data_IF_690694532229
#
_entry.id   IF_690694532229
#
_cell.length_a   1.000
_cell.length_b   1.000
_cell.length_c   1.000
_cell.angle_alpha   90.00
_cell.angle_beta   90.00
_cell.angle_gamma   90.00
#
_symmetry.space_group_name_H-M   'P 1'
#
loop_
_entity.id
_entity.type
_entity.pdbx_description
1 polymer ?
#
# COMPACT_ATOMS: atom_id res chain seq x y z
N UNK A 1 26.59 59.23 -8.90
CA UNK A 1 27.68 58.20 -8.52
C UNK A 1 27.23 57.38 -7.40
N UNK A 2 26.60 56.08 -7.50
CA UNK A 2 27.40 54.62 -7.53
C UNK A 2 27.93 54.49 -6.15
N UNK A 3 27.38 53.27 -5.13
CA UNK A 3 26.89 52.03 -5.56
C UNK A 3 26.14 51.79 -4.33
N UNK A 4 24.84 51.03 -4.68
CA UNK A 4 24.52 50.27 -3.96
C UNK A 4 25.11 49.12 -3.82
N UNK A 5 25.56 48.14 -2.18
CA UNK A 5 25.76 47.05 -2.55
C UNK A 5 24.59 46.40 -1.70
N UNK A 6 23.69 46.19 -2.37
CA UNK A 6 22.77 44.75 -1.89
C UNK A 6 23.69 42.98 -1.75
N UNK A 7 23.96 42.79 -0.37
CA UNK A 7 24.07 41.59 0.04
C UNK A 7 23.08 40.57 -0.94
N UNK A 8 23.27 40.01 -1.94
CA UNK A 8 22.72 38.53 -2.39
C UNK A 8 23.00 37.55 -1.18
N UNK A 9 22.24 36.97 -0.59
CA UNK A 9 22.22 35.89 0.50
C UNK A 9 22.13 34.87 -0.43
N UNK A 10 22.57 34.30 -1.37
CA UNK A 10 22.30 33.36 -2.04
C UNK A 10 21.72 31.92 -1.20
N UNK A 11 20.35 32.00 -1.64
CA UNK A 11 19.58 30.61 -0.91
C UNK A 11 20.71 29.16 -1.00
N UNK A 12 20.67 28.30 -0.19
CA UNK A 12 20.96 27.19 -0.04
C UNK A 12 20.75 26.28 -1.42
N UNK A 13 19.57 26.39 -1.75
CA UNK A 13 19.29 25.92 -3.24
C UNK A 13 19.45 25.90 -4.06
N UNK A 14 20.55 27.74 -4.21
CA UNK A 14 20.74 27.63 -5.16
C UNK A 14 22.41 27.11 -5.04
N UNK A 15 22.79 27.11 -4.32
CA UNK A 15 24.22 26.56 -3.71
C UNK A 15 24.38 24.94 -3.87
N UNK A 16 23.31 24.62 -3.80
CA UNK A 16 23.18 22.75 -4.50
C UNK A 16 23.11 22.83 -6.24
N UNK A 17 22.30 24.09 -6.57
CA UNK A 17 22.25 24.10 -7.93
C UNK A 17 23.58 24.11 -8.91
N UNK A 18 24.73 24.93 -7.99
CA UNK A 18 25.74 25.53 -8.54
C UNK A 18 26.92 24.12 -8.70
N UNK A 19 26.24 22.95 -7.24
CA UNK A 19 27.01 22.35 -7.43
C UNK A 19 26.97 20.64 -7.67
N UNK A 20 25.13 20.85 -8.80
CA UNK A 20 25.14 19.56 -8.94
C UNK A 20 25.98 18.83 -10.45
N UNK A 21 26.71 20.43 -11.12
CA UNK A 21 27.55 19.71 -12.39
C UNK A 21 28.82 18.81 -12.10
N UNK A 22 28.99 18.60 -10.87
CA UNK A 22 30.80 18.09 -10.46
C UNK A 22 30.58 17.10 -9.62
N UNK A 23 29.29 16.55 -9.42
CA UNK A 23 29.04 15.50 -7.99
C UNK A 23 29.09 14.23 -9.40
N UNK A 24 30.23 13.41 -9.10
CA UNK A 24 30.12 12.17 -9.36
C UNK A 24 30.44 11.25 -8.45
N UNK A 25 29.65 10.11 -7.84
CA UNK A 25 29.55 9.50 -6.95
C UNK A 25 30.82 8.26 -7.61
N UNK A 26 31.83 8.20 -6.60
CA UNK A 26 33.37 7.80 -6.70
C UNK A 26 32.89 6.27 -5.72
N UNK A 27 33.22 5.26 -6.43
CA UNK A 27 33.24 4.06 -5.33
C UNK A 27 34.52 3.96 -4.73
N UNK A 28 35.41 4.77 -5.01
CA UNK A 28 36.61 4.90 -3.77
C UNK A 28 36.11 5.23 -2.58
N UNK A 29 35.84 5.94 -2.51
CA UNK A 29 35.08 6.66 -1.05
C UNK A 29 34.19 5.85 -0.41
N UNK A 30 33.68 5.04 -0.78
CA UNK A 30 32.48 4.46 -0.70
C UNK A 30 33.23 3.23 0.16
N UNK A 31 34.54 2.62 -0.40
CA UNK A 31 34.68 1.29 0.15
C UNK A 31 35.84 1.96 1.56
N UNK A 32 35.59 3.39 1.79
CA UNK A 32 36.54 4.27 2.73
C UNK A 32 35.42 3.83 4.24
N UNK A 33 34.39 3.59 3.80
CA UNK A 33 33.35 3.59 4.77
C UNK A 33 32.71 4.95 5.27
N UNK A 34 32.67 5.99 3.99
CA UNK A 34 32.02 7.53 4.68
C UNK A 34 31.34 7.43 3.27
N UNK A 35 29.91 8.42 3.60
CA UNK A 35 29.22 8.73 2.52
C UNK A 35 29.48 10.17 1.90
N UNK A 36 30.62 10.23 1.73
CA UNK A 36 31.63 11.40 0.63
C UNK A 36 31.37 11.78 -0.71
N UNK A 37 30.94 12.82 -0.82
CA UNK A 37 31.11 13.68 -2.24
C UNK A 37 32.60 13.88 -3.20
N UNK A 38 33.37 13.23 -3.92
CA UNK A 38 34.43 13.69 -4.59
C UNK A 38 34.03 15.47 -5.13
N UNK A 39 35.58 15.90 -4.77
CA UNK A 39 35.49 17.62 -5.62
C UNK A 39 37.08 16.89 -6.70
N UNK A 40 37.10 17.84 -7.75
CA UNK A 40 38.52 17.49 -8.53
C UNK A 40 39.16 18.70 -8.22
N UNK A 41 39.85 18.70 -7.79
CA UNK A 41 41.38 19.65 -7.08
C UNK A 41 41.76 20.81 -8.32
N UNK A 42 41.72 20.83 -9.68
CA UNK A 42 41.37 21.49 -11.01
C UNK A 42 40.49 22.36 -11.19
N UNK A 43 39.33 22.09 -10.53
CA UNK A 43 38.47 22.79 -11.15
C UNK A 43 37.83 24.14 -9.74
N UNK A 44 38.50 24.38 -8.80
CA UNK A 44 37.85 25.19 -7.80
C UNK A 44 39.03 25.97 -6.82
N UNK A 45 38.31 26.76 -6.03
CA UNK A 45 39.11 28.54 -6.10
C UNK A 45 39.04 27.25 -4.41
N UNK A 46 40.59 28.14 -3.30
CA UNK A 46 41.22 27.40 -2.05
C UNK A 46 39.98 28.00 -0.78
N UNK A 47 39.08 28.84 -1.42
CA UNK A 47 38.36 29.63 0.04
C UNK A 47 37.34 28.31 0.63
N UNK A 48 36.96 27.30 0.34
CA UNK A 48 35.97 25.80 0.43
C UNK A 48 36.56 25.31 1.24
N UNK A 49 37.91 24.89 1.32
CA UNK A 49 38.25 24.05 2.50
C UNK A 49 38.79 24.26 3.40
N UNK A 50 38.48 25.30 3.71
CA UNK A 50 39.33 25.96 5.27
C UNK A 50 38.28 25.02 6.52
N UNK A 51 37.03 25.18 5.76
CA UNK A 51 35.97 24.85 7.24
C UNK A 51 35.79 23.43 7.19
N UNK A 52 36.59 22.20 6.31
CA UNK A 52 35.70 21.30 6.42
C UNK A 52 37.14 20.25 6.31
N UNK A 53 36.78 19.20 7.54
CA UNK A 53 37.96 17.92 8.14
C UNK A 53 37.98 17.28 6.14
N UNK A 54 38.62 17.31 5.28
CA UNK A 54 39.04 16.56 4.52
C UNK A 54 40.12 15.48 4.36
N UNK A 55 40.26 14.81 3.95
CA UNK A 55 41.32 13.62 3.76
C UNK A 55 42.18 13.67 2.47
N UNK A 56 43.25 14.24 2.21
CA UNK A 56 44.04 14.37 0.74
C UNK A 56 44.40 12.36 0.10
N UNK A 57 44.12 12.20 -0.70
CA UNK A 57 44.80 11.45 -1.55
C UNK A 57 44.42 11.47 -3.07
N UNK A 58 45.71 11.24 -4.50
CA UNK A 58 46.04 11.29 -5.72
C UNK A 58 44.14 11.67 -6.08
N UNK A 59 44.78 13.58 -6.32
CA UNK A 59 43.82 14.52 -7.15
C UNK A 59 42.47 14.46 -6.65
N UNK A 60 41.77 14.30 -5.68
CA UNK A 60 40.77 14.16 -5.19
C UNK A 60 41.09 14.46 -3.66
N UNK A 61 39.57 15.42 -3.30
CA UNK A 61 39.09 15.56 -1.98
C UNK A 61 38.20 14.80 -1.17
N UNK A 62 38.02 13.57 -0.34
CA UNK A 62 36.61 13.46 0.10
C UNK A 62 36.36 13.92 1.46
N UNK A 63 35.35 14.63 1.24
CA UNK A 63 34.78 15.69 2.79
C UNK A 63 33.44 14.70 3.30
N UNK A 64 33.28 15.10 4.42
CA UNK A 64 32.39 14.83 5.32
C UNK A 64 31.40 15.56 5.85
N UNK A 65 30.05 15.58 5.38
CA UNK A 65 29.35 16.67 5.19
C UNK A 65 28.27 16.50 6.75
N UNK A 66 28.63 15.95 7.40
CA UNK A 66 28.13 15.71 8.68
C UNK A 66 28.01 16.60 9.96
N UNK A 67 29.67 17.19 9.49
CA UNK A 67 30.11 18.01 10.69
C UNK A 67 29.39 19.21 10.54
N UNK A 68 29.26 19.62 9.49
CA UNK A 68 29.17 21.34 9.07
C UNK A 68 27.68 21.95 9.61
N UNK A 69 26.87 20.99 9.03
CA UNK A 69 25.39 21.78 9.83
C UNK A 69 24.95 21.99 11.11
N UNK A 70 25.77 21.43 11.80
CA UNK A 70 25.04 21.54 13.59
C UNK A 70 25.94 22.69 14.34
N UNK A 71 26.20 23.90 13.60
CA UNK A 71 27.08 25.26 14.04
C UNK A 71 26.21 26.52 14.44
N UNK A 72 25.01 26.71 13.27
CA UNK A 72 24.48 27.70 13.05
C UNK A 72 23.44 27.61 12.90
N UNK A 73 22.70 28.15 14.21
CA UNK A 73 21.30 28.43 14.19
C UNK A 73 20.27 29.13 12.96
N UNK A 74 19.19 28.22 12.69
CA UNK A 74 18.36 28.78 11.62
C UNK A 74 16.74 28.09 12.33
N UNK A 75 15.74 29.02 12.41
CA UNK A 75 14.31 29.06 13.10
C UNK A 75 13.66 27.93 11.85
N UNK A 76 12.22 27.29 12.57
CA UNK A 76 11.35 26.75 11.72
C UNK A 76 11.17 27.27 10.44
N UNK A 77 11.54 26.46 9.56
CA UNK A 77 10.01 26.05 8.56
C UNK A 77 10.09 24.70 7.84
N UNK A 78 9.03 24.35 7.39
CA UNK A 78 8.91 22.86 7.31
C UNK A 78 9.51 21.92 6.24
N UNK A 79 10.19 21.07 5.85
CA UNK A 79 10.44 20.08 4.91
C UNK A 79 10.23 18.84 4.83
N UNK A 80 9.28 18.42 4.37
CA UNK A 80 8.93 16.92 4.63
C UNK A 80 10.21 16.01 3.67
N UNK A 81 11.29 15.88 4.25
CA UNK A 81 11.94 14.65 4.12
C UNK A 81 11.36 13.51 4.62
N UNK A 82 11.40 12.39 3.62
CA UNK A 82 11.21 10.61 4.36
C UNK A 82 12.62 10.71 5.40
N UNK A 83 12.94 11.04 6.48
CA UNK A 83 13.83 10.65 7.43
C UNK A 83 14.09 8.91 7.68
N UNK A 84 14.38 8.16 6.58
CA UNK A 84 15.55 6.90 6.85
C UNK A 84 16.46 6.79 7.93
N UNK A 85 16.57 7.92 8.82
CA UNK A 85 17.00 7.73 10.55
C UNK A 85 16.23 6.95 11.55
N UNK A 86 15.93 5.87 11.59
CA UNK A 86 15.36 5.28 12.62
C UNK A 86 15.93 6.27 13.96
N UNK A 87 14.75 7.16 14.80
CA UNK A 87 15.58 7.14 16.16
C UNK A 87 14.33 6.54 16.82
N UNK A 88 15.78 5.25 16.91
CA UNK A 88 15.02 3.87 18.26
C UNK A 88 14.74 3.92 19.07
N UNK A 89 15.47 5.54 19.82
CA UNK A 89 15.52 6.15 21.47
C UNK A 89 13.90 6.34 21.55
N UNK A 90 13.04 6.86 20.48
CA UNK A 90 11.89 6.98 20.49
C UNK A 90 10.80 6.21 21.01
N UNK A 91 11.24 5.24 20.37
CA UNK A 91 10.06 3.84 20.27
C UNK A 91 11.11 2.57 21.25
N UNK A 92 11.97 3.25 21.83
CA UNK A 92 12.78 1.79 22.89
C UNK A 92 12.13 1.83 24.17
N UNK A 93 11.47 3.25 24.37
CA UNK A 93 11.03 3.28 25.38
C UNK A 93 9.55 2.46 25.96
N UNK A 94 9.33 1.98 24.75
CA UNK A 94 7.81 1.20 24.80
C UNK A 94 8.42 -0.84 24.86
N UNK A 95 9.94 -0.58 24.99
CA UNK A 95 10.05 -1.95 24.79
C UNK A 95 11.48 -3.01 25.81
N UNK A 96 11.59 -2.12 27.29
CA UNK A 96 12.69 -2.90 28.30
C UNK A 96 12.13 -4.11 28.26
N UNK A 97 10.71 -4.68 28.44
CA UNK A 97 10.61 -6.17 28.67
C UNK A 97 10.05 -6.42 27.35
N UNK A 98 9.44 -5.94 26.18
CA UNK A 98 9.58 -6.78 24.89
C UNK A 98 11.32 -7.01 24.30
N UNK A 99 11.97 -5.86 24.30
CA UNK A 99 13.15 -6.42 23.15
C UNK A 99 14.39 -7.76 23.79
N UNK A 100 14.25 -7.49 25.09
CA UNK A 100 14.85 -9.30 25.65
C UNK A 100 14.41 -10.74 24.98
N UNK A 101 12.87 -10.75 24.26
CA UNK A 101 12.29 -11.47 23.91
C UNK A 101 12.14 -11.72 22.43
N UNK A 102 12.80 -11.24 21.80
CA UNK A 102 13.15 -11.63 20.40
C UNK A 102 13.10 -13.45 19.96
N UNK A 103 12.15 -13.81 19.02
CA UNK A 103 11.91 -14.81 18.67
C UNK A 103 10.99 -15.85 19.30
N UNK A 104 10.54 -15.03 20.59
CA UNK A 104 9.52 -16.36 21.32
C UNK A 104 7.88 -16.08 21.17
N UNK A 105 7.37 -17.34 19.96
CA UNK A 105 6.22 -16.90 19.71
C UNK A 105 5.47 -17.56 21.47
N UNK A 106 4.15 -16.91 21.27
CA UNK A 106 3.24 -16.98 22.34
C UNK A 106 3.05 -16.12 23.53
N UNK A 107 4.17 -15.22 23.19
CA UNK A 107 3.81 -13.81 24.69
C UNK A 107 2.51 -13.17 24.72
N UNK A 108 1.92 -13.13 25.47
CA UNK A 108 0.47 -12.55 25.70
C UNK A 108 0.79 -10.87 25.88
N UNK A 109 1.05 -10.37 25.10
CA UNK A 109 1.18 -9.12 25.22
C UNK A 109 -0.01 -8.24 25.84
N UNK A 110 0.38 -8.37 27.59
CA UNK A 110 -0.80 -7.70 28.30
C UNK A 110 -1.42 -6.36 27.76
N UNK A 111 -2.25 -6.67 28.08
CA UNK A 111 -3.56 -5.11 27.85
C UNK A 111 -2.56 -3.61 28.09
N UNK A 112 -1.55 -3.75 28.84
CA UNK A 112 -0.36 -2.49 28.93
C UNK A 112 0.40 -2.43 27.79
N UNK A 113 0.83 -3.24 26.54
CA UNK A 113 1.89 -3.18 26.16
C UNK A 113 1.21 -1.41 25.11
N UNK A 114 2.31 -0.77 25.21
CA UNK A 114 2.29 0.28 24.61
C UNK A 114 1.80 0.71 23.50
N UNK A 115 2.80 -0.54 22.35
CA UNK A 115 2.27 -0.68 21.03
C UNK A 115 0.87 -1.13 20.82
N UNK A 116 0.49 -1.93 21.53
CA UNK A 116 -0.76 -1.95 21.40
C UNK A 116 -1.94 -0.92 21.65
N UNK A 117 -1.97 -0.18 22.77
CA UNK A 117 -2.62 0.98 22.91
C UNK A 117 -2.23 2.30 21.74
N UNK A 118 -1.07 1.90 21.16
CA UNK A 118 -0.87 3.02 19.96
C UNK A 118 -2.10 2.69 18.29
N UNK A 119 -1.75 1.12 18.31
CA UNK A 119 -2.70 0.78 17.27
C UNK A 119 -4.05 0.93 17.65
N UNK A 120 -4.79 0.89 18.51
CA UNK A 120 -6.17 1.51 19.17
C UNK A 120 -6.44 2.67 19.07
N UNK A 121 -5.41 3.42 18.88
CA UNK A 121 -5.63 4.89 18.93
C UNK A 121 -5.67 5.45 17.43
N UNK A 122 -5.66 3.84 15.98
CA UNK A 122 -5.98 4.36 14.37
C UNK A 122 -7.34 4.90 14.50
N UNK A 123 -7.37 6.12 13.24
CA UNK A 123 -9.11 6.30 13.09
C UNK A 123 -9.50 5.37 11.65
N UNK A 124 -10.08 4.22 11.77
CA UNK A 124 -10.42 3.45 10.85
C UNK A 124 -12.34 3.47 10.96
N UNK A 125 -12.82 4.00 9.88
CA UNK A 125 -14.18 4.25 10.14
C UNK A 125 -14.52 2.63 9.73
N UNK A 126 -16.07 2.21 10.37
CA UNK A 126 -16.89 0.92 10.15
C UNK A 126 -16.89 0.47 8.40
N UNK A 127 -17.52 -0.70 8.50
CA UNK A 127 -17.32 -0.82 7.33
C UNK A 127 -18.95 -0.48 6.27
N UNK A 128 -19.82 -0.38 7.47
CA UNK A 128 -20.75 0.46 6.44
C UNK A 128 -20.54 2.24 6.32
N UNK A 129 -19.42 2.69 7.44
CA UNK A 129 -19.06 4.13 7.29
C UNK A 129 -18.36 4.40 5.93
N UNK A 130 -17.56 3.21 5.59
CA UNK A 130 -16.23 2.80 4.38
C UNK A 130 -17.59 2.67 3.03
N UNK A 131 -18.45 2.17 3.15
CA UNK A 131 -19.46 2.19 1.97
C UNK A 131 -20.49 3.56 1.71
N UNK A 132 -20.85 4.20 2.86
CA UNK A 132 -21.34 5.47 2.68
C UNK A 132 -20.25 6.49 2.19
N UNK A 133 -18.65 6.54 2.30
CA UNK A 133 -18.10 7.16 1.56
C UNK A 133 -17.72 6.83 0.44
N UNK A 134 -17.99 5.68 -0.09
CA UNK A 134 -17.59 5.37 -1.49
C UNK A 134 -18.88 6.00 -2.34
N UNK A 135 -20.46 5.17 -1.73
CA UNK A 135 -21.32 5.96 -2.58
C UNK A 135 -21.57 7.19 -2.86
N UNK A 136 -21.36 7.84 -1.50
CA UNK A 136 -22.44 9.05 -1.47
C UNK A 136 -21.07 10.34 -2.34
N UNK A 137 -20.08 9.73 -2.40
CA UNK A 137 -19.07 10.86 -3.38
C UNK A 137 -18.02 10.24 -4.22
N UNK A 138 -18.65 9.20 -4.99
CA UNK A 138 -17.70 8.34 -6.11
C UNK A 138 -16.74 8.32 -6.05
N UNK A 139 -16.35 7.73 -4.50
CA UNK A 139 -14.90 7.78 -4.19
C UNK A 139 -14.22 6.53 -4.59
N UNK A 140 -13.23 6.46 -4.90
CA UNK A 140 -12.24 5.27 -5.11
C UNK A 140 -11.33 4.58 -3.98
N UNK A 141 -11.33 3.50 -3.99
CA UNK A 141 -10.99 2.69 -2.74
C UNK A 141 -9.60 1.99 -3.12
N UNK A 142 -8.12 2.22 -2.18
CA UNK A 142 -7.19 1.20 -2.23
C UNK A 142 -7.53 0.58 -0.43
N UNK A 143 -6.99 -0.62 -0.91
CA UNK A 143 -7.45 -1.42 0.52
C UNK A 143 -5.87 -2.17 0.68
N UNK A 144 -5.34 -2.10 1.69
CA UNK A 144 -4.42 -2.87 2.72
C UNK A 144 -5.36 -3.93 3.66
N UNK A 145 -4.79 -5.28 3.17
CA UNK A 145 -4.51 -6.15 4.56
C UNK A 145 -3.36 -6.72 4.63
N UNK A 146 -3.06 -8.30 5.80
CA UNK A 146 -1.84 -8.80 5.60
C UNK A 146 -1.24 -8.94 4.98
N UNK A 147 -1.62 -9.09 3.50
CA UNK A 147 -0.56 -9.50 2.54
C UNK A 147 0.01 -8.26 1.85
N UNK A 148 -0.64 -7.23 1.88
CA UNK A 148 -0.10 -5.82 1.56
C UNK A 148 1.14 -5.61 2.61
N UNK A 149 0.76 -5.81 3.82
CA UNK A 149 1.90 -5.31 5.09
C UNK A 149 3.13 -6.35 4.57
N UNK A 150 3.32 -7.46 4.26
CA UNK A 150 4.27 -8.41 4.53
C UNK A 150 4.82 -8.07 3.19
N UNK A 151 4.11 -7.75 2.08
CA UNK A 151 4.98 -7.09 0.80
C UNK A 151 5.79 -5.78 1.10
N UNK A 152 5.21 -4.92 1.72
CA UNK A 152 5.84 -3.42 2.36
C UNK A 152 6.93 -4.01 3.36
N UNK A 153 6.86 -5.11 4.00
CA UNK A 153 7.90 -5.73 5.17
C UNK A 153 9.09 -6.17 4.45
N UNK A 154 9.22 -7.02 2.95
CA UNK A 154 9.79 -7.55 2.32
C UNK A 154 9.60 -9.14 2.26
N UNK A 155 8.31 -9.54 2.93
CA UNK A 155 7.60 -11.01 2.69
C UNK A 155 6.89 -11.17 1.29
N UNK A 156 6.93 -11.88 0.29
CA UNK A 156 5.92 -12.57 -0.71
C UNK A 156 4.93 -13.30 -0.44
N UNK A 157 3.97 -13.50 -0.59
CA UNK A 157 2.43 -13.95 -0.59
C UNK A 157 2.04 -15.06 -1.43
N UNK A 158 1.03 -15.93 -0.92
CA UNK A 158 0.78 -17.09 -1.57
C UNK A 158 0.76 -17.30 -3.29
N UNK A 159 0.03 -16.39 -3.80
CA UNK A 159 -0.45 -15.23 -4.96
C UNK A 159 0.32 -14.46 -5.71
N UNK A 160 1.29 -13.71 -4.98
CA UNK A 160 1.92 -12.70 -5.50
C UNK A 160 3.66 -12.20 -4.80
N UNK A 161 4.53 -13.07 -5.94
CA UNK A 161 5.80 -12.83 -5.23
C UNK A 161 6.49 -11.68 -4.42
N UNK A 162 7.49 -11.40 -3.92
CA UNK A 162 8.37 -9.83 -3.33
C UNK A 162 9.01 -9.46 -4.63
N UNK A 163 8.04 -8.14 -5.33
CA UNK A 163 9.31 -7.63 -5.49
C UNK A 163 9.08 -5.95 -4.90
N UNK A 164 10.12 -5.51 -4.99
CA UNK A 164 10.97 -4.29 -4.87
C UNK A 164 10.44 -2.84 -5.11
N UNK A 165 9.78 -3.33 -6.31
CA UNK A 165 9.02 -1.75 -6.81
C UNK A 165 7.97 -1.97 -6.18
N UNK A 166 7.25 -3.01 -6.47
CA UNK A 166 5.83 -3.60 -5.24
C UNK A 166 5.80 -3.06 -4.06
N UNK A 167 6.68 -3.54 -3.45
CA UNK A 167 7.07 -2.95 -2.05
C UNK A 167 6.97 -1.31 -1.59
N UNK A 168 7.35 -0.75 -2.35
CA UNK A 168 7.72 0.85 -2.46
C UNK A 168 6.41 1.47 -2.73
N UNK A 169 6.05 0.82 -3.90
CA UNK A 169 5.01 1.70 -4.35
C UNK A 169 3.66 1.63 -3.20
N UNK A 170 3.46 0.31 -2.48
CA UNK A 170 2.63 -0.04 -1.26
C UNK A 170 2.99 0.60 -0.48
N UNK A 171 4.41 1.07 -0.34
CA UNK A 171 4.56 2.08 1.39
C UNK A 171 4.18 3.52 0.55
N UNK A 172 4.12 4.05 -0.32
CA UNK A 172 4.17 5.27 -0.83
C UNK A 172 2.70 5.71 -0.72
N UNK A 173 1.69 4.59 -1.63
CA UNK A 173 0.52 4.42 -1.69
C UNK A 173 -0.72 4.55 -0.30
N UNK A 174 -0.10 3.91 0.94
CA UNK A 174 -0.25 3.98 1.77
C UNK A 174 -0.41 5.20 2.50
N UNK A 175 0.32 5.72 2.45
CA UNK A 175 0.63 7.32 3.29
C UNK A 175 0.37 7.86 2.53
N UNK A 176 -0.64 8.54 0.94
CA UNK A 176 -1.12 9.27 0.39
C UNK A 176 -2.17 9.80 0.62
N UNK A 177 -2.49 10.99 0.45
CA UNK A 177 -3.92 11.39 0.99
C UNK A 177 -4.45 12.71 -0.38
N UNK A 178 -4.77 11.62 -1.21
CA UNK A 178 -5.18 11.58 -2.61
C UNK A 178 -6.91 11.92 -2.16
N UNK A 179 -7.20 13.24 -3.05
CA UNK A 179 -8.45 13.61 -2.71
C UNK A 179 -9.33 12.95 -3.65
N UNK A 180 -10.71 12.39 -3.32
CA UNK A 180 -11.47 11.57 -4.10
C UNK A 180 -11.00 9.58 -3.58
N UNK A 181 -9.70 9.65 -2.96
CA UNK A 181 -9.63 8.12 -3.09
C UNK A 181 -9.43 7.60 -1.31
N UNK A 182 -9.99 6.63 -0.80
CA UNK A 182 -9.76 6.92 0.62
C UNK A 182 -8.88 5.25 0.75
N UNK A 183 -7.80 5.22 1.77
CA UNK A 183 -6.95 4.14 1.74
C UNK A 183 -7.75 3.61 2.95
N UNK A 184 -7.97 1.81 2.85
CA UNK A 184 -8.33 1.18 3.81
C UNK A 184 -7.32 0.16 4.55
N UNK A 185 -7.35 -0.13 5.58
CA UNK A 185 -7.05 -0.62 6.18
C UNK A 185 -7.39 -1.64 7.44
N UNK A 186 -6.80 -2.73 7.78
CA UNK A 186 -7.89 -3.87 8.66
C UNK A 186 -7.84 -3.01 10.11
N UNK A 187 -9.26 -2.84 10.41
CA UNK A 187 -9.89 -2.31 11.50
C UNK A 187 -9.29 -3.52 12.87
N UNK A 188 -9.14 -5.00 12.34
CA UNK A 188 -8.73 -5.68 13.33
C UNK A 188 -7.03 -5.06 14.10
N UNK A 189 -6.67 -4.38 13.43
CA UNK A 189 -5.36 -3.92 13.99
C UNK A 189 -5.60 -3.32 15.46
N UNK A 190 -6.85 -2.41 15.47
CA UNK A 190 -6.97 -1.58 16.74
C UNK A 190 -7.51 -2.58 17.78
N UNK A 191 -6.94 -3.88 17.45
CA UNK A 191 -8.06 -4.57 18.54
C UNK A 191 -6.83 -5.47 19.52
N UNK A 192 -6.99 -4.90 21.02
CA UNK A 192 -6.40 -5.54 22.01
C UNK A 192 -6.32 -7.05 22.30
N UNK A 193 -7.75 -7.01 22.63
CA UNK A 193 -8.63 -8.72 22.68
C UNK A 193 -9.31 -8.74 21.88
N UNK A 194 -8.48 -9.87 20.66
CA UNK A 194 -9.17 -10.40 19.58
C UNK A 194 -9.57 -12.04 19.86
N UNK A 195 -10.44 -12.79 20.05
CA UNK A 195 -10.56 -14.42 20.08
C UNK A 195 -10.07 -14.53 18.21
N UNK A 196 -9.68 -13.61 17.42
CA UNK A 196 -9.22 -13.92 16.18
C UNK A 196 -7.71 -14.71 16.30
N UNK A 197 -7.22 -15.63 16.67
CA UNK A 197 -5.63 -16.03 16.70
C UNK A 197 -4.90 -15.30 15.45
N UNK A 198 -5.16 -15.15 14.29
CA UNK A 198 -4.65 -15.01 13.22
C UNK A 198 -3.82 -13.42 13.28
N UNK A 199 -4.79 -12.45 13.84
CA UNK A 199 -4.38 -11.07 13.73
C UNK A 199 -4.24 -10.72 15.21
N UNK A 200 -4.23 -11.53 16.38
CA UNK A 200 -3.77 -11.63 17.71
C UNK A 200 -2.13 -11.92 17.61
N UNK A 201 -1.99 -12.50 16.91
CA UNK A 201 -0.63 -13.24 16.11
C UNK A 201 0.22 -12.18 15.28
N UNK A 202 -0.43 -11.95 14.20
CA UNK A 202 -0.19 -10.98 13.56
C UNK A 202 0.63 -9.54 14.22
N UNK A 203 0.02 -9.02 14.85
CA UNK A 203 -0.10 -7.77 15.76
C UNK A 203 1.49 -8.34 16.32
N UNK A 204 1.08 -9.44 17.34
CA UNK A 204 2.29 -9.49 18.13
C UNK A 204 3.83 -9.64 17.44
N UNK A 205 3.79 -10.02 16.23
CA UNK A 205 4.53 -10.15 14.83
C UNK A 205 5.31 -9.16 14.86
N UNK A 206 4.27 -8.10 14.08
CA UNK A 206 4.67 -6.64 13.44
C UNK A 206 4.45 -5.69 13.75
N UNK A 207 4.05 -5.14 15.19
CA UNK A 207 3.60 -3.85 16.17
C UNK A 207 4.02 -2.70 15.08
N UNK A 208 5.64 -2.98 15.78
CA UNK A 208 6.17 -2.22 15.55
C UNK A 208 6.35 -1.38 14.00
N UNK A 209 6.84 -2.57 13.52
CA UNK A 209 6.91 -2.35 11.42
C UNK A 209 5.93 -1.37 11.21
N UNK A 210 4.56 -1.95 11.63
CA UNK A 210 3.01 -1.56 11.41
C UNK A 210 2.73 0.16 12.24
N UNK A 211 3.46 0.11 13.41
CA UNK A 211 3.41 1.99 14.21
C UNK A 211 4.53 2.68 13.74
N UNK A 212 5.59 1.90 12.90
CA UNK A 212 6.44 2.93 11.85
C UNK A 212 5.86 3.25 10.79
N UNK A 213 5.03 2.38 10.27
CA UNK A 213 4.51 2.60 8.70
C UNK A 213 3.09 3.41 8.73
N UNK A 214 2.81 3.16 9.91
CA UNK A 214 1.37 3.81 9.77
C UNK A 214 1.29 5.32 9.82
N UNK A 215 0.12 6.17 9.36
CA UNK A 215 -0.03 7.41 9.89
C UNK A 215 -1.35 7.25 10.75
N UNK A 216 -0.88 8.10 12.40
CA UNK A 216 -1.75 8.02 12.99
C UNK A 216 -2.99 9.27 13.29
N UNK A 217 -2.57 10.47 12.14
CA UNK A 217 -3.49 11.53 11.75
C UNK A 217 -4.47 11.32 11.14
N UNK A 218 -4.24 10.77 10.26
CA UNK A 218 -5.32 9.73 8.87
C UNK A 218 -6.65 9.09 9.41
N UNK A 219 -7.48 9.17 8.82
CA UNK A 219 -9.01 8.74 8.27
C UNK A 219 -8.21 7.51 7.18
N UNK A 220 -8.62 6.21 8.01
CA UNK A 220 -8.80 5.14 6.79
C UNK A 220 -9.90 4.63 7.07
N UNK A 221 -10.63 3.54 5.38
CA UNK A 221 -11.23 2.55 4.94
C UNK A 221 -11.19 1.77 6.22
N UNK A 222 -12.50 0.76 5.98
CA UNK A 222 -12.24 -0.61 6.33
C UNK A 222 -11.78 -1.38 5.05
N UNK A 223 -10.53 -2.20 4.91
CA UNK A 223 -10.41 -2.97 4.38
C UNK A 223 -11.13 -4.40 4.32
N UNK A 224 -12.20 -4.87 5.36
CA UNK A 224 -13.03 -5.75 5.60
C UNK A 224 -14.26 -5.52 4.71
N UNK A 225 -14.60 -4.23 3.99
CA UNK A 225 -15.48 -4.35 3.45
C UNK A 225 -16.03 -5.39 2.45
N UNK A 226 -14.73 -6.01 1.88
CA UNK A 226 -14.85 -7.11 0.77
C UNK A 226 -15.15 -8.28 1.78
N UNK A 227 -15.51 -8.89 3.16
CA UNK A 227 -14.78 -9.65 4.27
C UNK A 227 -16.30 -9.62 5.14
N UNK A 228 -17.74 -9.16 4.39
CA UNK A 228 -18.55 -9.07 5.55
C UNK A 228 -19.07 -10.31 6.02
N UNK A 229 -18.87 -11.46 5.43
CA UNK A 229 -19.96 -12.74 5.91
C UNK A 229 -19.44 -13.37 7.51
N UNK A 230 -17.72 -13.41 7.68
CA UNK A 230 -17.42 -14.41 8.60
C UNK A 230 -17.53 -13.00 10.01
N UNK A 231 -17.83 -11.74 9.98
CA UNK A 231 -17.66 -11.05 10.76
C UNK A 231 -18.89 -10.83 11.99
N UNK A 232 -19.94 -11.08 10.86
CA UNK A 232 -21.30 -10.86 11.07
C UNK A 232 -22.35 -12.54 12.10
N UNK A 233 -22.76 -12.05 13.00
CA UNK A 233 -23.10 -13.01 13.55
C UNK A 233 -24.54 -13.62 13.15
N UNK A 234 -25.06 -12.20 12.36
CA UNK A 234 -27.30 -12.20 12.07
C UNK A 234 -26.78 -12.15 10.74
N UNK A 235 -27.22 -13.07 9.79
CA UNK A 235 -27.79 -13.53 8.33
C UNK A 235 -28.42 -12.15 7.72
N UNK A 236 -29.20 -11.52 8.57
CA UNK A 236 -30.03 -10.45 8.24
C UNK A 236 -29.18 -8.68 8.10
N UNK A 237 -28.17 -9.01 9.12
CA UNK A 237 -27.47 -7.92 8.79
C UNK A 237 -26.40 -8.01 7.96
N UNK A 238 -26.15 -9.24 7.84
CA UNK A 238 -25.28 -9.86 6.30
C UNK A 238 -26.20 -9.46 5.36
N UNK A 239 -27.12 -9.54 4.92
CA UNK A 239 -28.31 -9.43 3.79
C UNK A 239 -28.58 -7.60 3.49
N UNK A 240 -28.53 -6.83 4.51
CA UNK A 240 -28.61 -5.24 4.73
C UNK A 240 -27.28 -5.11 4.18
N UNK A 241 -26.27 -5.99 4.39
CA UNK A 241 -24.93 -5.06 4.18
C UNK A 241 -24.80 -5.45 2.57
N UNK A 242 -25.06 -6.42 2.34
CA UNK A 242 -24.85 -7.09 0.31
C UNK A 242 -25.94 -5.98 -0.20
N UNK A 243 -27.05 -5.97 0.19
CA UNK A 243 -27.78 -4.76 -0.15
C UNK A 243 -27.07 -3.39 -0.83
N UNK A 244 -26.57 -2.89 0.78
CA UNK A 244 -25.84 -1.22 0.61
C UNK A 244 -24.52 -2.00 -0.32
N UNK A 245 -23.99 -2.92 -0.28
CA UNK A 245 -22.36 -2.94 -1.00
C UNK A 245 -22.81 -2.69 -2.61
N UNK A 246 -24.43 -3.48 -2.88
CA UNK A 246 -24.83 -3.68 -4.11
C UNK A 246 -24.99 -2.00 -4.99
N UNK A 247 -25.02 -1.00 -3.91
CA UNK A 247 -25.35 0.21 -4.15
C UNK A 247 -24.19 1.04 -4.95
N UNK A 248 -22.80 0.14 -4.70
CA UNK A 248 -21.88 0.71 -5.50
C UNK A 248 -21.66 0.99 -6.86
N UNK A 249 -22.58 -0.01 -7.91
CA UNK A 249 -22.66 -0.70 -8.91
C UNK A 249 -24.05 -0.83 -8.99
N UNK A 250 -24.80 0.01 -8.45
CA UNK A 250 -26.01 0.00 -9.22
C UNK A 250 -26.34 0.96 -10.58
N UNK A 251 -27.31 0.30 -11.02
CA UNK A 251 -27.24 0.77 -12.70
C UNK A 251 -26.17 1.36 -12.88
N UNK A 252 -24.96 0.65 -12.79
CA UNK A 252 -23.69 1.39 -13.65
C UNK A 252 -23.16 0.55 -14.68
N UNK A 253 -22.58 0.90 -15.84
CA UNK A 253 -21.64 0.11 -16.47
C UNK A 253 -20.41 -0.02 -16.18
N UNK A 254 -19.92 -1.29 -15.83
CA UNK A 254 -18.87 -2.08 -15.13
C UNK A 254 -17.99 -2.62 -15.85
N UNK A 255 -16.61 -2.09 -15.33
CA UNK A 255 -15.27 -3.00 -16.13
C UNK A 255 -14.78 -3.82 -14.48
N UNK A 256 -14.48 -5.40 -14.84
CA UNK A 256 -14.08 -6.15 -13.87
C UNK A 256 -12.53 -6.16 -14.18
N UNK A 257 -11.78 -5.79 -13.57
CA UNK A 257 -10.36 -6.45 -13.65
C UNK A 257 -9.81 -7.21 -12.96
N UNK A 258 -9.74 -8.63 -13.00
CA UNK A 258 -9.53 -9.86 -12.32
C UNK A 258 -8.69 -10.92 -12.56
N UNK A 259 -8.34 -11.84 -11.60
CA UNK A 259 -7.67 -12.95 -12.13
C UNK A 259 -8.55 -13.85 -13.37
N UNK A 260 -7.83 -14.76 -14.01
CA UNK A 260 -8.41 -15.25 -15.32
C UNK A 260 -9.43 -16.78 -13.79
N UNK A 261 -9.25 -16.71 -13.56
CA UNK A 261 -10.00 -17.66 -12.20
C UNK A 261 -10.57 -16.96 -11.22
N UNK A 262 -10.57 -16.06 -10.96
CA UNK A 262 -11.61 -15.22 -9.68
C UNK A 262 -13.15 -15.33 -10.25
N UNK A 263 -13.42 -14.83 -10.91
CA UNK A 263 -14.76 -14.98 -12.08
C UNK A 263 -16.13 -14.35 -11.03
N UNK A 264 -15.55 -13.16 -10.70
CA UNK A 264 -16.40 -11.99 -9.22
C UNK A 264 -17.89 -11.97 -10.29
N UNK A 265 -18.63 -12.30 -9.36
CA UNK A 265 -20.45 -12.30 -9.79
C UNK A 265 -20.74 -13.53 -10.73
N UNK A 266 -19.83 -14.62 -11.01
CA UNK A 266 -20.52 -15.51 -12.21
C UNK A 266 -20.84 -16.36 -11.62
N UNK A 267 -22.06 -17.17 -11.69
CA UNK A 267 -23.21 -18.25 -11.10
C UNK A 267 -23.82 -17.65 -9.79
N UNK A 268 -23.77 -16.44 -9.68
CA UNK A 268 -24.13 -15.89 -8.19
C UNK A 268 -25.08 -14.10 -8.87
N UNK A 269 -25.56 -13.70 -8.09
CA UNK A 269 -26.64 -12.44 -8.42
C UNK A 269 -26.15 -11.29 -7.52
N UNK A 270 -24.70 -11.41 -7.28
CA UNK A 270 -24.01 -10.18 -6.90
C UNK A 270 -24.20 -8.69 -7.92
N UNK A 271 -24.14 -8.86 -9.08
CA UNK A 271 -24.06 -8.39 -10.16
C UNK A 271 -25.08 -7.78 -10.88
N UNK A 272 -26.41 -8.53 -10.23
CA UNK A 272 -27.71 -8.74 -10.80
C UNK A 272 -28.50 -6.84 -11.08
N UNK A 273 -27.68 -5.98 -10.88
CA UNK A 273 -28.55 -4.57 -10.40
C UNK A 273 -27.68 -4.02 -11.37
N UNK A 274 -25.95 -4.64 -11.98
CA UNK A 274 -25.32 -3.56 -12.98
C UNK A 274 -26.15 -3.52 -14.17
N UNK A 275 -25.87 -2.06 -15.12
CA UNK A 275 -26.27 -1.78 -16.35
C UNK A 275 -25.16 -2.86 -17.06
N UNK A 276 -23.87 -2.85 -17.22
CA UNK A 276 -23.22 -3.59 -18.11
C UNK A 276 -22.46 -4.35 -17.72
N UNK A 277 -22.11 -5.47 -18.19
CA UNK A 277 -20.78 -5.60 -17.16
C UNK A 277 -19.87 -5.89 -18.46
N UNK A 278 -18.12 -5.59 -18.44
CA UNK A 278 -17.72 -5.85 -19.37
C UNK A 278 -15.81 -6.30 -18.06
N UNK A 279 -15.07 -7.15 -18.96
CA UNK A 279 -13.93 -8.05 -18.30
C UNK A 279 -12.36 -7.64 -18.85
N UNK A 280 -11.81 -7.30 -18.11
CA UNK A 280 -10.43 -7.81 -18.41
C UNK A 280 -9.50 -8.57 -17.27
N UNK A 281 -9.14 -9.56 -18.31
CA UNK A 281 -8.71 -11.11 -17.58
C UNK A 281 -7.32 -10.44 -17.35
N UNK A 282 -6.76 -11.15 -16.13
CA UNK A 282 -5.24 -11.06 -15.32
C UNK A 282 -4.75 -12.42 -15.48
N UNK A 283 -3.52 -12.53 -14.78
CA UNK A 283 -3.27 -13.79 -14.09
C UNK A 283 -3.48 -13.66 -12.65
N UNK A 284 -4.18 -15.32 -12.55
CA UNK A 284 -4.17 -15.04 -11.54
C UNK A 284 -3.35 -15.10 -9.96
N UNK A 285 -1.85 -15.73 -10.35
CA UNK A 285 -1.08 -15.38 -9.64
C UNK A 285 -0.13 -14.11 -10.52
N UNK A 286 0.94 -13.41 -9.13
CA UNK A 286 1.56 -12.52 -9.58
C UNK A 286 1.66 -11.61 -11.04
N UNK A 287 -0.11 -11.22 -10.91
CA UNK A 287 -0.62 -10.23 -11.96
C UNK A 287 0.31 -8.58 -12.10
N UNK A 288 1.51 -8.55 -10.85
CA UNK A 288 2.24 -7.48 -10.54
C UNK A 288 3.28 -7.40 -11.66
N UNK A 289 3.57 -8.75 -12.03
CA UNK A 289 4.82 -8.95 -13.21
C UNK A 289 4.45 -8.63 -14.40
N UNK A 290 2.93 -8.07 -14.85
CA UNK A 290 2.49 -7.60 -16.04
C UNK A 290 1.46 -6.61 -15.98
N UNK A 291 1.73 -5.85 -14.51
CA UNK A 291 1.53 -4.12 -14.42
C UNK A 291 1.20 -3.46 -15.02
N UNK A 292 2.15 -3.24 -16.20
CA UNK A 292 1.85 -2.15 -17.03
C UNK A 292 1.32 -2.37 -18.50
N UNK A 293 1.21 -3.73 -18.98
CA UNK A 293 0.07 -4.53 -19.85
C UNK A 293 -1.46 -4.20 -18.97
N UNK A 294 -1.58 -4.24 -17.86
CA UNK A 294 -2.99 -4.03 -17.24
C UNK A 294 -3.52 -3.03 -17.22
N UNK A 295 -2.67 -1.72 -16.38
CA UNK A 295 -2.44 -0.50 -17.00
C UNK A 295 -2.79 0.30 -18.02
N UNK A 296 -2.29 -0.09 -19.03
CA UNK A 296 -2.25 0.12 -20.57
C UNK A 296 -3.61 -0.26 -20.77
N UNK A 297 -4.44 -1.14 -20.61
CA UNK A 297 -5.88 -2.02 -21.12
C UNK A 297 -6.49 -0.71 -20.17
N UNK A 298 -6.24 -1.32 -19.16
CA UNK A 298 -7.78 -0.03 -18.48
C UNK A 298 -7.68 1.44 -18.72
N UNK A 299 -6.45 2.30 -19.26
CA UNK A 299 -6.72 3.18 -19.73
C UNK A 299 -7.35 3.34 -21.25
N UNK A 300 -7.67 2.02 -21.73
CA UNK A 300 -8.72 2.24 -22.58
C UNK A 300 -10.23 2.66 -23.07
N UNK A 301 -10.40 2.51 -21.29
CA UNK A 301 -12.13 1.94 -20.92
C UNK A 301 -12.56 3.59 -20.76
N UNK A 302 -13.57 3.72 -21.22
CA UNK A 302 -14.54 5.06 -21.01
C UNK A 302 -14.48 5.22 -19.28
N UNK A 303 -13.98 6.66 -19.21
CA UNK A 303 -13.91 6.83 -17.76
C UNK A 303 -14.91 7.03 -17.00
N UNK A 304 -16.45 7.25 -17.73
CA UNK A 304 -17.87 7.24 -17.19
C UNK A 304 -17.98 5.68 -16.83
N UNK A 305 -17.58 4.62 -16.86
CA UNK A 305 -18.00 3.04 -16.54
C UNK A 305 -16.87 3.23 -14.99
N UNK A 306 -17.39 2.59 -14.21
CA UNK A 306 -17.07 1.78 -12.92
C UNK A 306 -15.83 0.80 -12.92
N UNK A 307 -14.67 1.04 -12.00
CA UNK A 307 -13.83 0.41 -12.43
C UNK A 307 -13.64 -0.77 -11.08
N UNK A 308 -13.69 -2.35 -10.89
CA UNK A 308 -14.02 -3.08 -10.05
C UNK A 308 -12.71 -3.76 -10.22
N UNK A 309 -11.98 -3.85 -9.23
CA UNK A 309 -10.44 -4.94 -9.03
C UNK A 309 -10.58 -5.76 -8.11
N UNK A 310 -10.04 -7.30 -8.86
CA UNK A 310 -10.38 -8.16 -7.88
C UNK A 310 -8.83 -9.08 -7.96
N UNK A 311 -7.72 -8.47 -7.69
CA UNK A 311 -6.25 -8.62 -8.06
C UNK A 311 -5.29 -8.61 -7.17
N UNK A 312 -5.56 -8.77 -6.16
CA UNK A 312 -4.92 -9.17 -4.86
C UNK A 312 -4.24 -7.53 -4.62
N UNK A 313 -2.64 -7.69 -4.13
CA UNK A 313 -2.00 -6.67 -3.70
C UNK A 313 -1.50 -5.33 -5.55
N UNK A 314 -1.84 -6.04 -6.32
CA UNK A 314 -2.16 -6.10 -7.66
C UNK A 314 -2.82 -4.47 -8.31
N UNK A 315 -4.19 -4.91 -7.15
CA UNK A 315 -5.63 -4.10 -7.13
C UNK A 315 -5.43 -3.40 -5.97
N UNK A 316 -4.81 -2.71 -5.09
CA UNK A 316 -4.09 -1.84 -3.87
C UNK A 316 -3.84 -0.72 -5.48
N UNK A 317 -2.48 -1.36 -5.95
CA UNK A 317 -2.16 0.02 -6.97
C UNK A 317 -2.69 0.47 -7.68
N UNK A 318 -3.43 -0.30 -8.33
CA UNK A 318 -3.83 -0.24 -9.59
C UNK A 318 -5.31 0.45 -9.40
N UNK A 319 -5.95 0.58 -8.27
CA UNK A 319 -6.79 1.39 -7.79
C UNK A 319 -6.75 2.40 -7.69
N UNK A 320 -5.58 2.62 -6.99
CA UNK A 320 -4.98 4.34 -7.12
C UNK A 320 -4.32 4.80 -8.03
N UNK A 321 -3.51 4.51 -9.13
CA UNK A 321 -3.33 4.77 -10.64
C UNK A 321 -4.09 5.06 -11.27
N UNK A 322 -5.26 4.54 -11.06
CA UNK A 322 -6.60 4.13 -11.74
C UNK A 322 -6.94 5.78 -11.90
N UNK A 323 -7.50 5.97 -10.55
CA UNK A 323 -7.62 7.27 -9.26
C UNK A 323 -7.52 8.57 -10.17
N UNK A 324 -5.55 8.19 -10.10
CA UNK A 324 -4.69 9.42 -9.93
C UNK A 324 -5.14 9.81 -12.04
N UNK A 325 -5.51 9.14 -12.54
CA UNK A 325 -5.83 9.36 -14.08
C UNK A 325 -7.18 10.07 -14.40
N UNK A 326 -8.15 9.85 -13.68
CA UNK A 326 -9.30 10.22 -13.56
C UNK A 326 -10.59 9.46 -13.22
N UNK A 327 -10.03 7.77 -12.71
CA UNK A 327 -11.33 7.03 -13.10
C UNK A 327 -11.89 6.70 -11.90
N UNK A 328 -13.11 6.35 -11.80
CA UNK A 328 -13.53 5.55 -10.36
C UNK A 328 -13.20 4.29 -10.15
N UNK A 329 -12.20 4.07 -9.41
CA UNK A 329 -11.70 2.07 -9.41
C UNK A 329 -11.76 2.14 -7.53
N UNK A 330 -12.45 0.72 -7.53
CA UNK A 330 -12.96 0.00 -6.67
C UNK A 330 -11.82 -1.13 -5.97
N UNK A 331 -11.09 -1.50 -5.30
CA UNK A 331 -10.58 -2.88 -5.20
C UNK A 331 -11.32 -3.36 -4.19
N UNK A 332 -12.42 -4.60 -4.83
CA UNK A 332 -13.27 -5.17 -4.62
C UNK A 332 -12.66 -6.38 -3.62
N UNK A 333 -11.49 -6.89 -4.06
CA UNK A 333 -11.04 -8.16 -3.46
C UNK A 333 -11.84 -9.55 -3.58
N UNK A 334 -12.13 -9.98 -2.38
CA UNK A 334 -13.07 -11.36 -2.45
C UNK A 334 -14.11 -10.99 -1.71
N UNK A 335 -15.19 -10.16 -1.96
CA UNK A 335 -16.57 -10.04 -2.03
C UNK A 335 -16.96 -10.47 -2.48
N UNK A 336 -16.97 -10.81 -3.62
CA UNK A 336 -17.72 -12.20 -4.51
C UNK A 336 -17.46 -13.39 -3.39
N UNK A 337 -16.28 -13.80 -3.06
CA UNK A 337 -16.03 -15.69 -2.09
C UNK A 337 -16.58 -14.95 -1.05
N UNK A 338 -16.80 -14.09 -0.41
CA UNK A 338 -17.60 -13.64 0.98
C UNK A 338 -19.29 -13.57 0.37
N UNK A 339 -19.82 -13.33 -0.57
CA UNK A 339 -21.14 -14.00 -1.30
C UNK A 339 -21.09 -14.89 -1.26
N UNK A 340 -20.43 -16.11 -1.81
CA UNK A 340 -20.88 -17.32 -2.29
C UNK A 340 -20.53 -18.40 -0.72
N UNK A 341 -20.25 -17.74 0.03
CA UNK A 341 -20.00 -18.33 1.58
C UNK A 341 -20.99 -17.90 1.94
N UNK A 342 -22.32 -16.75 1.87
CA UNK A 342 -22.90 -16.46 2.34
C UNK A 342 -24.14 -16.90 1.94
N UNK A 343 -24.56 -17.40 0.64
CA UNK A 343 -25.18 -18.34 -0.33
C UNK A 343 -25.13 -19.37 0.16
N UNK A 344 -24.50 -20.14 0.46
CA UNK A 344 -24.36 -21.89 0.87
C UNK A 344 -24.43 -22.04 2.40
N UNK A 345 -24.51 -21.11 3.25
CA UNK A 345 -24.48 -21.09 4.84
C UNK A 345 -23.05 -21.42 5.66
N UNK A 346 -22.27 -21.35 4.82
CA UNK A 346 -20.93 -21.72 4.87
C UNK A 346 -20.78 -21.40 6.62
N UNK A 347 -20.26 -22.83 7.27
CA UNK A 347 -19.64 -22.69 8.59
C UNK A 347 -18.55 -22.51 8.99
N UNK A 348 -17.55 -22.86 7.84
CA UNK A 348 -16.33 -22.77 7.53
C UNK A 348 -16.04 -22.37 5.55
N UNK A 349 -14.87 -21.77 6.03
CA UNK A 349 -14.23 -22.04 4.48
C UNK A 349 -14.07 -23.17 3.43
N UNK A 350 -15.11 -22.95 2.77
CA UNK A 350 -15.56 -23.87 1.64
C UNK A 350 -14.53 -23.36 -0.14
N UNK A 351 -14.39 -24.49 -0.74
CA UNK A 351 -13.90 -24.23 -1.80
C UNK A 351 -15.09 -23.85 -2.79
N UNK A 352 -15.10 -22.83 -3.80
CA UNK A 352 -16.84 -22.61 -4.74
C UNK A 352 -16.38 -23.35 -5.58
N UNK A 353 -17.26 -23.97 -6.67
CA UNK A 353 -17.29 -24.30 -7.77
C UNK A 353 -16.76 -23.31 -8.79
N UNK A 354 -15.52 -24.17 -9.72
CA UNK A 354 -15.16 -22.87 -10.91
C UNK A 354 -14.74 -21.57 -10.72
N UNK A 355 -14.23 -21.39 -8.91
CA UNK A 355 -13.53 -20.29 -8.83
C UNK A 355 -12.25 -20.61 -8.09
N UNK A 356 -11.22 -19.60 -7.66
CA UNK A 356 -9.90 -19.92 -7.45
C UNK A 356 -10.00 -19.27 -6.16
N UNK A 357 -10.01 -20.24 -5.23
CA UNK A 357 -10.17 -19.60 -3.48
C UNK A 357 -8.29 -19.89 -2.85
N UNK A 358 -8.14 -18.76 -2.43
CA UNK A 358 -6.71 -18.76 -2.05
C UNK A 358 -6.43 -19.19 -0.48
N UNK A 359 -7.83 -18.99 0.16
CA UNK A 359 -7.85 -18.99 1.76
C UNK A 359 -8.50 -20.80 2.23
N UNK A 360 -8.54 -21.48 0.84
CA UNK A 360 -9.13 -22.93 1.06
C UNK A 360 -8.06 -23.92 0.91
N UNK A 361 -7.52 -25.10 1.18
CA UNK A 361 -6.48 -26.55 1.12
C UNK A 361 -7.39 -26.96 -0.46
N UNK A 362 -6.69 -26.67 -1.43
CA UNK A 362 -6.61 -27.19 -2.95
C UNK A 362 -8.13 -26.42 -3.48
N UNK A 363 -8.25 -24.96 -2.80
CA UNK A 363 -9.04 -24.33 -3.56
C UNK A 363 -8.56 -23.08 -4.55
N UNK A 364 -7.64 -23.41 -5.14
CA UNK A 364 -6.77 -23.30 -5.85
C UNK A 364 -6.51 -24.47 -7.02
N UNK A 365 -6.94 -25.24 -7.10
CA UNK A 365 -6.49 -26.26 -8.27
C UNK A 365 -7.89 -27.07 -8.16
N UNK A 366 -7.55 -27.78 -9.85
CA UNK A 366 -8.50 -28.13 -10.68
C UNK A 366 -10.15 -27.58 -10.33
N UNK A 367 -9.68 -26.02 -10.63
CA UNK A 367 -10.79 -24.90 -11.02
C UNK A 367 -11.51 -25.49 -12.62
N UNK A 368 -12.88 -25.70 -12.25
CA UNK A 368 -13.31 -26.22 -13.46
C UNK A 368 -13.85 -25.26 -14.33
N UNK A 369 -13.59 -25.22 -15.85
CA UNK A 369 -14.24 -24.12 -16.70
C UNK A 369 -16.17 -23.56 -16.22
N UNK A 370 -16.48 -22.15 -17.09
CA UNK A 370 -17.43 -21.63 -17.10
C UNK A 370 -17.84 -22.12 -18.10
N UNK A 371 -19.04 -22.91 -18.53
CA UNK A 371 -19.83 -23.47 -19.35
C UNK A 371 -21.01 -22.14 -20.11
N UNK A 372 -20.94 -21.30 -19.01
CA UNK A 372 -21.95 -19.96 -19.42
C UNK A 372 -21.24 -19.20 -20.71
N UNK A 373 -21.50 -18.89 -22.07
CA UNK A 373 -21.31 -18.45 -23.30
C UNK A 373 -21.53 -16.60 -22.79
N UNK A 374 -22.07 -16.45 -21.45
CA UNK A 374 -22.17 -14.74 -21.29
C UNK A 374 -21.22 -14.45 -20.62
N UNK A 375 -20.31 -15.24 -20.06
CA UNK A 375 -18.85 -14.60 -19.39
C UNK A 375 -17.84 -14.70 -20.56
N UNK A 376 -17.74 -15.11 -21.24
CA UNK A 376 -16.95 -15.13 -22.14
C UNK A 376 -16.97 -13.77 -22.91
N UNK A 377 -18.46 -13.66 -23.54
CA UNK A 377 -18.89 -12.52 -24.27
C UNK A 377 -18.88 -10.85 -23.16
N UNK A 378 -18.38 -11.46 -21.92
CA UNK A 378 -18.34 -10.05 -21.09
C UNK A 378 -16.85 -9.77 -21.46
N UNK A 379 -15.81 -10.83 -21.91
CA UNK A 379 -14.01 -10.20 -21.76
C UNK A 379 -13.96 -9.71 -22.63
N UNK A 380 -13.18 -8.70 -22.36
CA UNK A 380 -12.74 -7.96 -23.41
C UNK A 380 -11.18 -8.29 -24.20
N UNK A 381 -10.23 -8.43 -23.04
CA UNK A 381 -9.02 -8.48 -23.38
C UNK A 381 -8.62 -9.69 -22.00
N UNK A 382 -7.79 -10.72 -22.67
CA UNK A 382 -6.99 -11.21 -21.83
C UNK A 382 -5.62 -11.19 -21.98
N UNK A 383 -5.23 -10.91 -20.43
CA UNK A 383 -3.08 -10.50 -20.63
C UNK A 383 -3.47 -11.78 -19.23
N UNK A 384 -2.08 -12.51 -19.89
CA UNK A 384 -1.17 -13.33 -19.10
C UNK A 384 -0.01 -13.62 -18.30
N UNK A 385 0.38 -13.85 -17.71
CA UNK A 385 1.96 -14.27 -17.64
C UNK A 385 2.50 -15.06 -18.35
N UNK A 386 3.84 -14.39 -19.39
CA UNK A 386 4.58 -15.29 -20.21
C UNK A 386 5.47 -16.22 -19.75
#
# INVERSE_FOLDING_TARGET
>A
MLQNKNFYAFSILEFLILLLPILTLCDKCYSKGNTGICINKNKYKDSIVNNVRCLESDNLVCCDLESTINKNNISRNKRLTVNNSLNEKKYSKYCKKCLNLKGKKGLDCSSRCPALKKLSSLNILSNEETLDYIINNNKSISRFGDGEFNLIFGEGIRFQKFDNNMSKRLADILNSNKEGLIIAIPDKLKMVKNNNNFWKNYISMYQYKLIKLLNFNKIYGNTQMSRFYWFNNNRSDVLKYIDKLKLIWDKKDIVIIEGEKSRFGINNDLLNNTKTIQRILCPAINAYDVYEKIYNEALKINKDKLILIALGPTATILAYDLHNVGYQAIDIGHADISYEWFLRNATHKIKIENKYVNEVKDGSKNIGDITDNSYYDQILVKILNE
#
